data_IF_745205172692
#
_entry.id   IF_745205172692
#
_cell.length_a   1.000
_cell.length_b   1.000
_cell.length_c   1.000
_cell.angle_alpha   90.00
_cell.angle_beta   90.00
_cell.angle_gamma   90.00
#
_symmetry.space_group_name_H-M   'P 1'
#
loop_
_entity.id
_entity.type
_entity.pdbx_description
1 polymer ?
#
# COMPACT_ATOMS: atom_id res chain seq x y z
N UNK A 1 -4.17 -22.52 20.34
CA UNK A 1 -4.41 -23.91 20.08
C UNK A 1 -6.16 -23.08 19.55
N UNK A 2 -6.36 -23.67 18.66
CA UNK A 2 -7.94 -23.37 17.89
C UNK A 2 -9.03 -23.36 18.67
N UNK A 3 -10.04 -22.84 19.18
CA UNK A 3 -11.03 -24.23 19.62
C UNK A 3 -11.71 -24.98 18.40
N UNK A 4 -11.72 -26.14 18.80
CA UNK A 4 -12.34 -27.12 17.94
C UNK A 4 -13.78 -27.60 18.05
N UNK A 5 -14.53 -27.92 17.44
CA UNK A 5 -16.17 -28.59 17.36
C UNK A 5 -16.20 -29.22 18.32
N UNK A 6 -15.39 -30.44 18.68
CA UNK A 6 -14.84 -31.19 19.39
C UNK A 6 -14.72 -30.61 21.16
N UNK A 7 -14.12 -29.43 20.82
CA UNK A 7 -13.71 -28.80 22.36
C UNK A 7 -15.22 -27.81 22.72
N UNK A 8 -15.57 -27.32 21.52
CA UNK A 8 -17.11 -26.71 21.84
C UNK A 8 -18.34 -27.73 22.64
N UNK A 9 -18.21 -29.02 21.99
CA UNK A 9 -19.11 -29.98 21.96
C UNK A 9 -18.92 -29.88 23.69
N UNK A 10 -17.82 -30.51 24.03
CA UNK A 10 -17.40 -30.94 24.94
C UNK A 10 -17.62 -29.78 26.53
N UNK A 11 -17.50 -28.90 26.26
CA UNK A 11 -17.96 -27.94 27.40
C UNK A 11 -19.35 -27.77 27.54
N UNK A 12 -20.12 -27.37 26.05
CA UNK A 12 -21.65 -27.64 26.07
C UNK A 12 -22.16 -28.86 26.69
N UNK A 13 -21.46 -30.07 26.60
CA UNK A 13 -22.23 -31.45 27.63
C UNK A 13 -21.77 -31.08 29.48
N UNK A 14 -21.16 -30.46 29.40
CA UNK A 14 -20.46 -30.05 31.10
C UNK A 14 -21.00 -29.15 31.76
N UNK A 15 -21.22 -28.08 30.38
CA UNK A 15 -22.60 -27.14 31.02
C UNK A 15 -23.90 -27.56 31.58
N UNK A 16 -24.25 -28.33 30.50
CA UNK A 16 -25.95 -29.15 30.95
C UNK A 16 -25.64 -30.31 32.40
N UNK A 17 -24.83 -30.68 32.22
CA UNK A 17 -24.42 -31.80 33.64
C UNK A 17 -24.40 -30.19 35.12
N UNK A 18 -23.95 -29.14 34.77
CA UNK A 18 -24.19 -28.39 36.19
C UNK A 18 -25.39 -27.05 36.08
N UNK A 19 -25.74 -27.27 35.02
CA UNK A 19 -26.78 -26.07 35.03
C UNK A 19 -28.16 -26.26 34.44
N UNK A 20 -28.74 -26.01 33.98
CA UNK A 20 -30.08 -26.27 33.36
C UNK A 20 -29.80 -26.09 31.96
N UNK A 21 -30.19 -26.95 31.24
CA UNK A 21 -30.70 -27.11 29.10
C UNK A 21 -30.50 -25.97 28.83
N UNK A 22 -31.50 -24.57 29.21
CA UNK A 22 -31.72 -23.09 28.87
C UNK A 22 -30.37 -22.82 28.89
N UNK A 23 -29.92 -22.58 30.24
CA UNK A 23 -28.81 -22.02 30.45
C UNK A 23 -27.51 -22.40 29.86
N UNK A 24 -27.42 -23.19 30.19
CA UNK A 24 -26.11 -23.96 29.19
C UNK A 24 -25.99 -23.36 27.69
N UNK A 25 -27.95 -23.72 26.90
CA UNK A 25 -27.84 -23.13 25.76
C UNK A 25 -27.70 -21.72 25.45
N UNK A 26 -28.00 -20.71 26.30
CA UNK A 26 -27.51 -19.28 26.16
C UNK A 26 -26.24 -18.92 26.77
N UNK A 27 -26.16 -19.48 27.90
CA UNK A 27 -24.08 -19.67 27.36
C UNK A 27 -23.44 -19.67 26.01
N UNK A 28 -23.83 -20.90 25.61
CA UNK A 28 -22.99 -21.13 24.38
C UNK A 28 -23.29 -20.40 23.38
N UNK A 29 -24.78 -19.90 23.16
CA UNK A 29 -24.98 -18.64 22.33
C UNK A 29 -24.17 -17.42 22.74
N UNK A 30 -23.97 -16.78 24.14
CA UNK A 30 -22.89 -16.12 23.87
C UNK A 30 -21.45 -16.19 23.81
N UNK A 31 -20.97 -17.28 23.75
CA UNK A 31 -19.53 -17.72 23.04
C UNK A 31 -18.97 -17.52 21.65
N UNK A 32 -18.37 -16.87 21.24
CA UNK A 32 -18.35 -16.48 19.78
C UNK A 32 -17.89 -17.24 18.89
N UNK A 33 -18.47 -17.67 17.61
CA UNK A 33 -18.72 -18.94 17.04
C UNK A 33 -16.66 -19.21 16.60
N UNK A 34 -15.95 -18.20 16.59
CA UNK A 34 -14.64 -17.98 16.01
C UNK A 34 -13.74 -18.22 17.28
N UNK A 35 -12.84 -18.53 17.26
CA UNK A 35 -11.11 -18.63 18.21
C UNK A 35 -10.79 -17.21 18.11
N UNK A 36 -10.97 -15.57 19.43
CA UNK A 36 -10.16 -14.77 19.26
C UNK A 36 -8.96 -14.73 18.44
N UNK A 37 -7.91 -15.35 18.59
CA UNK A 37 -7.02 -15.15 18.13
C UNK A 37 -7.07 -15.04 16.36
N UNK A 38 -8.12 -15.19 15.65
CA UNK A 38 -8.43 -15.37 14.36
C UNK A 38 -9.21 -13.95 14.41
N UNK A 39 -9.79 -13.19 14.88
CA UNK A 39 -10.15 -12.05 15.23
C UNK A 39 -8.58 -11.11 14.78
N UNK A 40 -8.81 -9.83 13.55
CA UNK A 40 -7.95 -8.80 13.78
C UNK A 40 -8.54 -8.10 14.89
N UNK A 41 -6.81 -7.80 15.75
CA UNK A 41 -7.48 -6.65 16.59
C UNK A 41 -7.12 -4.94 15.88
N UNK A 42 -7.75 -3.97 16.41
CA UNK A 42 -7.31 -2.50 16.45
C UNK A 42 -5.83 -2.76 16.29
N UNK A 43 -4.79 -3.41 16.97
CA UNK A 43 -3.41 -2.95 16.89
C UNK A 43 -3.33 -3.70 15.15
N UNK A 44 -3.70 -4.78 15.05
CA UNK A 44 -3.22 -5.11 13.72
C UNK A 44 -3.59 -4.27 12.61
N UNK A 45 -4.92 -3.65 12.76
CA UNK A 45 -5.07 -2.72 12.02
C UNK A 45 -4.28 -1.32 11.98
N UNK A 46 -3.61 -0.67 13.09
CA UNK A 46 -3.20 -0.07 12.81
C UNK A 46 -1.39 -0.51 12.32
N UNK A 47 -1.05 -1.30 12.69
CA UNK A 47 -0.16 -1.90 12.11
C UNK A 47 0.11 -1.79 10.81
N UNK A 48 -1.16 -2.21 9.84
CA UNK A 48 -1.34 -2.37 8.66
C UNK A 48 -1.45 -1.35 7.92
N UNK A 49 -1.98 -0.34 8.29
CA UNK A 49 -2.04 1.14 8.41
C UNK A 49 -0.70 1.76 7.91
N UNK A 50 -0.18 1.75 9.01
CA UNK A 50 1.16 1.74 8.98
C UNK A 50 2.30 1.65 7.95
N UNK A 51 1.92 0.06 7.91
CA UNK A 51 2.95 -0.58 6.67
C UNK A 51 2.35 -0.08 5.31
N UNK A 52 0.96 0.77 4.86
CA UNK A 52 0.45 0.84 3.98
C UNK A 52 1.06 2.32 3.76
N UNK A 53 0.79 3.33 4.55
CA UNK A 53 1.53 4.92 4.63
C UNK A 53 2.72 4.48 4.06
N UNK A 54 3.68 3.87 5.16
CA UNK A 54 5.05 3.62 4.37
C UNK A 54 5.14 3.27 3.08
N UNK A 55 4.12 2.56 2.93
CA UNK A 55 4.91 2.44 1.35
C UNK A 55 4.26 2.70 0.00
N UNK A 56 3.19 4.03 0.41
CA UNK A 56 2.83 4.65 -0.29
C UNK A 56 3.97 6.11 -0.19
N UNK A 57 4.60 6.58 1.06
CA UNK A 57 5.53 7.00 0.66
C UNK A 57 6.75 6.89 0.22
N UNK A 58 7.28 5.56 0.40
CA UNK A 58 8.08 5.33 -0.42
C UNK A 58 7.86 5.53 -2.13
N UNK A 59 6.81 5.06 -2.43
CA UNK A 59 6.61 4.86 -3.56
C UNK A 59 6.34 6.53 -4.33
N UNK A 60 6.11 7.64 -3.91
CA UNK A 60 5.86 8.74 -3.85
C UNK A 60 7.48 9.26 -3.97
N UNK A 61 8.04 9.04 -3.20
CA UNK A 61 9.38 9.92 -3.37
C UNK A 61 10.11 8.97 -4.42
N UNK A 62 10.18 7.33 -5.46
CA UNK A 62 10.50 7.02 -6.20
C UNK A 62 10.11 8.05 -7.43
N UNK A 63 8.58 7.63 -7.56
CA UNK A 63 8.35 8.48 -8.79
C UNK A 63 9.00 9.97 -8.71
N UNK A 64 8.74 10.97 -7.37
CA UNK A 64 9.13 12.16 -8.22
C UNK A 64 10.51 12.04 -8.17
N UNK A 65 11.54 11.24 -7.72
CA UNK A 65 12.95 11.24 -7.73
C UNK A 65 12.98 10.62 -9.75
N UNK A 66 12.12 9.39 -10.05
CA UNK A 66 12.21 8.98 -11.63
C UNK A 66 11.82 10.17 -12.19
N UNK A 67 11.15 10.72 -12.13
CA UNK A 67 10.42 11.83 -12.97
C UNK A 67 11.47 13.28 -12.87
N UNK A 68 12.00 13.60 -11.75
CA UNK A 68 13.27 14.64 -11.59
C UNK A 68 13.99 14.19 -12.81
N UNK A 69 14.92 12.58 -12.53
CA UNK A 69 15.78 12.42 -13.53
C UNK A 69 15.21 12.28 -14.70
N UNK A 70 14.24 11.86 -15.35
CA UNK A 70 13.38 11.75 -17.16
C UNK A 70 13.56 13.15 -17.56
N UNK A 71 13.26 13.86 -16.71
CA UNK A 71 12.53 15.53 -16.87
C UNK A 71 13.86 16.29 -17.10
N UNK A 72 15.03 16.22 -16.12
CA UNK A 72 16.03 17.22 -15.61
C UNK A 72 17.24 16.24 -16.91
N UNK A 73 17.20 15.38 -17.45
CA UNK A 73 18.41 14.74 -18.63
C UNK A 73 18.23 15.21 -19.97
N UNK A 74 16.34 14.75 -19.86
CA UNK A 74 15.72 14.84 -21.30
C UNK A 74 15.91 16.35 -21.95
N UNK A 75 15.66 17.25 -20.61
CA UNK A 75 15.21 18.59 -20.77
C UNK A 75 16.41 19.76 -20.93
N UNK A 76 17.78 19.04 -20.25
CA UNK A 76 19.30 19.33 -21.17
C UNK A 76 19.70 19.48 -21.92
N UNK A 77 19.27 18.01 -22.35
CA UNK A 77 19.69 17.46 -24.13
C UNK A 77 18.73 17.89 -25.32
N UNK A 78 17.28 18.37 -24.60
CA UNK A 78 16.70 19.15 -25.38
C UNK A 78 16.93 20.48 -25.83
N UNK A 79 17.29 20.89 -24.73
CA UNK A 79 17.55 22.21 -24.90
C UNK A 79 19.33 22.69 -25.60
N UNK A 80 20.15 21.86 -25.20
CA UNK A 80 21.42 21.85 -25.77
C UNK A 80 21.40 21.92 -27.59
N UNK A 81 20.36 20.92 -27.51
CA UNK A 81 20.47 20.66 -28.79
C UNK A 81 19.46 21.74 -29.89
N UNK A 82 18.59 22.21 -29.04
CA UNK A 82 17.72 23.52 -29.93
C UNK A 82 18.82 24.96 -30.00
N UNK A 83 19.29 25.00 -28.98
CA UNK A 83 20.53 25.87 -28.80
C UNK A 83 21.61 25.82 -30.17
N UNK A 84 22.13 24.69 -30.18
CA UNK A 84 23.15 24.27 -31.07
C UNK A 84 22.43 24.15 -32.90
N UNK A 85 21.07 23.91 -32.96
CA UNK A 85 20.29 24.38 -33.84
C UNK A 85 20.11 25.39 -34.67
N UNK A 86 19.53 26.72 -33.59
CA UNK A 86 19.19 27.93 -34.07
C UNK A 86 20.91 28.88 -34.07
N UNK A 87 22.07 28.19 -33.45
CA UNK A 87 23.12 29.26 -33.45
C UNK A 87 23.39 29.16 -34.97
N UNK A 88 23.60 27.52 -35.79
CA UNK A 88 23.90 27.17 -36.85
C UNK A 88 23.29 28.14 -38.03
N UNK A 89 22.05 27.90 -37.76
CA UNK A 89 21.19 28.64 -38.81
C UNK A 89 21.31 30.35 -38.83
N UNK A 90 21.33 30.86 -37.45
CA UNK A 90 22.31 32.36 -37.04
C UNK A 90 23.25 32.71 -38.08
N UNK A 91 24.25 31.62 -37.77
CA UNK A 91 25.74 32.02 -38.43
C UNK A 91 25.45 31.67 -39.97
N UNK A 92 24.94 30.28 -40.28
CA UNK A 92 24.41 30.39 -41.92
C UNK A 92 23.70 31.94 -42.69
N UNK A 93 22.77 32.20 -42.10
CA UNK A 93 22.16 33.49 -42.57
C UNK A 93 22.97 34.48 -42.70
N UNK A 94 23.87 34.82 -41.56
CA UNK A 94 24.83 36.03 -41.45
C UNK A 94 26.08 35.97 -42.69
N UNK A 95 26.23 34.95 -43.28
CA UNK A 95 27.08 34.40 -43.83
C UNK A 95 26.61 34.66 -45.20
N UNK A 96 25.17 34.20 -45.71
CA UNK A 96 24.72 34.29 -47.04
C UNK A 96 24.43 35.83 -47.31
N UNK A 97 24.12 36.58 -46.18
CA UNK A 97 23.79 38.13 -45.95
C UNK A 97 24.79 38.75 -46.92
N UNK A 98 26.41 38.09 -46.35
CA UNK A 98 27.93 39.06 -46.83
C UNK A 98 28.27 38.34 -48.19
N UNK A 99 27.75 37.64 -48.90
CA UNK A 99 28.16 37.12 -50.02
C UNK A 99 27.65 37.67 -50.98
N UNK A 100 25.71 37.91 -50.61
CA UNK A 100 25.44 38.63 -51.73
C UNK A 100 24.84 40.13 -52.12
#
# INVERSE_FOLDING_TARGET
MPITNASRFAVHAELQSTFSGEVAETIMEMLPPYDWSQIATKQDLVLLRTDIDQRFTAFELRLESKIHKMLGDQIKWMVGTAIALNTLMLTGAIALSTIL
#
